data_IF_628013184308
#
_entry.id   IF_628013184308
#
_cell.length_a   1.000
_cell.length_b   1.000
_cell.length_c   1.000
_cell.angle_alpha   90.00
_cell.angle_beta   90.00
_cell.angle_gamma   90.00
#
_symmetry.space_group_name_H-M   'P 1'
#
loop_
_entity.id
_entity.type
_entity.pdbx_description
1 polymer ?
#
# COMPACT_ATOMS: atom_id res chain seq x y z
N UNK A 1 -0.82 14.61 0.70
CA UNK A 1 0.84 14.13 1.07
C UNK A 1 0.45 12.49 2.07
N UNK A 2 1.41 11.90 1.84
CA UNK A 2 1.00 10.62 1.90
C UNK A 2 1.36 10.19 3.41
N UNK A 3 0.12 9.75 4.19
CA UNK A 3 0.19 9.89 5.37
C UNK A 3 0.73 8.32 6.13
N UNK A 4 0.22 7.84 5.48
CA UNK A 4 0.21 6.13 5.45
C UNK A 4 0.32 5.27 4.45
N UNK A 5 1.44 3.84 4.78
CA UNK A 5 1.57 2.79 3.71
C UNK A 5 1.60 1.64 4.59
N UNK A 6 0.32 0.75 3.63
CA UNK A 6 0.42 -0.56 4.30
C UNK A 6 0.68 -1.86 3.13
N UNK A 7 1.46 -2.63 3.47
CA UNK A 7 1.45 -4.18 2.98
C UNK A 7 0.74 -5.23 3.86
N UNK A 8 -0.42 -5.39 2.78
CA UNK A 8 -0.78 -6.33 3.08
C UNK A 8 -0.53 -7.91 2.89
N UNK A 9 -0.61 -8.59 3.06
CA UNK A 9 -0.05 -10.41 2.42
C UNK A 9 -1.55 -11.15 1.79
N UNK A 10 -1.42 -11.96 1.37
CA UNK A 10 -2.37 -12.70 0.15
C UNK A 10 -3.67 -12.91 1.28
N UNK A 11 -3.19 -13.42 2.16
CA UNK A 11 -4.53 -13.89 3.49
C UNK A 11 -5.07 -13.03 4.35
N UNK A 12 -4.74 -11.22 3.92
CA UNK A 12 -5.28 -10.45 4.70
C UNK A 12 -3.80 -10.32 6.14
N UNK A 13 -2.84 -10.60 6.18
CA UNK A 13 -2.27 -10.44 7.68
C UNK A 13 -1.58 -9.12 6.91
N UNK A 14 -1.66 -8.22 7.91
CA UNK A 14 -0.67 -6.72 8.24
C UNK A 14 0.98 -7.43 8.21
N UNK A 15 1.54 -7.01 6.92
CA UNK A 15 2.98 -7.28 6.79
C UNK A 15 3.87 -6.49 6.97
N UNK A 16 3.31 -5.02 7.01
CA UNK A 16 3.72 -4.16 7.17
C UNK A 16 3.04 -2.77 7.48
N UNK A 17 2.89 -1.89 8.29
CA UNK A 17 1.81 -0.37 8.34
C UNK A 17 2.87 0.62 8.61
N UNK A 18 3.08 1.69 8.09
CA UNK A 18 4.23 2.55 8.30
C UNK A 18 3.03 4.20 8.03
N UNK A 19 2.96 4.72 9.27
CA UNK A 19 2.45 6.15 9.59
C UNK A 19 3.82 7.68 9.24
N UNK A 20 3.19 8.13 8.62
CA UNK A 20 4.28 9.48 8.48
C UNK A 20 3.27 11.26 9.12
N UNK A 21 2.36 10.43 9.90
CA UNK A 21 1.56 11.98 10.42
C UNK A 21 1.86 11.77 11.59
N UNK A 22 0.62 12.69 12.83
CA UNK A 22 1.05 13.08 13.95
C UNK A 22 0.87 11.82 14.87
N UNK A 23 2.22 11.66 16.32
CA UNK A 23 2.21 10.73 16.99
C UNK A 23 0.49 9.86 17.34
N UNK A 24 0.08 8.66 17.44
CA UNK A 24 -1.42 8.37 18.48
C UNK A 24 -1.87 7.84 16.98
N UNK A 25 -1.98 8.31 15.93
CA UNK A 25 -2.99 8.01 14.37
C UNK A 25 -2.96 6.53 14.38
N UNK A 26 -1.81 5.70 14.58
CA UNK A 26 -1.20 4.39 14.03
C UNK A 26 -2.57 3.55 14.07
N UNK A 27 -3.70 3.77 15.31
CA UNK A 27 -4.83 2.59 15.27
C UNK A 27 -5.53 2.63 14.17
N UNK A 28 -5.92 4.26 13.84
CA UNK A 28 -7.11 4.71 12.82
C UNK A 28 -6.26 4.27 11.18
N UNK A 29 -5.26 4.51 11.27
CA UNK A 29 -4.35 3.94 10.13
C UNK A 29 -4.30 2.19 9.49
N UNK A 30 -4.10 1.57 10.88
CA UNK A 30 -5.21 0.77 10.56
C UNK A 30 -6.40 -0.35 10.41
N UNK A 31 -6.98 0.39 10.96
CA UNK A 31 -8.55 0.70 10.77
C UNK A 31 -8.78 0.76 9.16
N UNK A 32 -8.32 2.26 8.34
CA UNK A 32 -8.20 2.63 7.39
C UNK A 32 -7.68 1.42 6.25
N UNK A 33 -6.96 0.98 6.52
CA UNK A 33 -6.09 -0.15 5.16
C UNK A 33 -7.04 -1.43 5.73
N UNK A 34 -7.94 -2.01 6.71
CA UNK A 34 -8.32 -3.10 6.54
C UNK A 34 -9.80 -3.04 6.09
N UNK A 35 -10.51 -2.05 6.15
CA UNK A 35 -11.75 -1.64 5.73
C UNK A 35 -11.41 -1.45 4.10
N UNK A 36 -10.42 -1.47 3.53
CA UNK A 36 -10.16 -0.65 2.33
C UNK A 36 -9.76 -1.93 1.49
N UNK A 37 -9.53 -3.10 2.17
CA UNK A 37 -9.85 -4.64 1.80
C UNK A 37 -11.33 -4.90 0.99
N UNK A 38 -12.32 -4.88 1.80
CA UNK A 38 -13.27 -4.88 0.86
C UNK A 38 -13.30 -4.25 -0.12
N UNK A 39 -13.39 -3.21 -0.23
CA UNK A 39 -13.12 -2.83 -1.65
C UNK A 39 -12.49 -3.47 -2.74
N UNK A 40 -11.67 -3.42 -2.61
CA UNK A 40 -10.58 -4.24 -3.00
C UNK A 40 -10.84 -5.74 -3.67
N UNK A 41 -11.46 -6.03 -2.65
CA UNK A 41 -11.89 -7.62 -3.27
C UNK A 41 -13.09 -7.75 -3.80
N UNK A 42 -14.37 -6.68 -3.93
CA UNK A 42 -14.60 -6.30 -4.57
C UNK A 42 -14.76 -6.06 -5.85
N UNK A 43 -13.69 -5.05 -6.09
CA UNK A 43 -12.83 -5.01 -7.23
C UNK A 43 -12.17 -5.79 -8.24
N UNK A 44 -11.24 -7.10 -7.02
CA UNK A 44 -11.27 -7.99 -8.14
C UNK A 44 -11.66 -8.95 -8.36
N UNK A 45 -13.60 -9.71 -7.64
CA UNK A 45 -13.92 -10.30 -8.29
C UNK A 45 -14.66 -9.34 -9.59
N UNK A 46 -15.17 -7.99 -9.64
CA UNK A 46 -15.62 -7.24 -10.43
C UNK A 46 -15.20 -7.21 -11.88
N UNK A 47 -13.36 -7.68 -11.85
CA UNK A 47 -12.27 -7.24 -12.83
C UNK A 47 -12.16 -9.00 -13.34
N UNK A 48 -12.85 -9.99 -12.84
CA UNK A 48 -12.89 -11.48 -13.66
C UNK A 48 -13.89 -11.25 -14.74
N UNK A 49 -14.79 -10.23 -15.09
CA UNK A 49 -16.04 -10.05 -15.95
C UNK A 49 -15.18 -9.27 -16.85
N UNK A 50 -14.48 -7.88 -16.75
CA UNK A 50 -14.01 -7.04 -17.79
C UNK A 50 -12.83 -7.05 -17.91
N UNK A 51 -11.42 -7.55 -18.99
CA UNK A 51 -10.94 -7.35 -19.09
C UNK A 51 -9.85 -6.07 -18.34
N UNK A 52 -9.08 -6.31 -18.16
CA UNK A 52 -7.37 -6.15 -17.81
C UNK A 52 -6.84 -6.79 -16.92
N UNK A 53 -6.44 -8.00 -17.37
CA UNK A 53 -5.00 -8.98 -15.40
C UNK A 53 -4.63 -8.18 -15.82
N UNK A 54 -3.59 -8.03 -16.10
CA UNK A 54 -1.88 -6.75 -16.51
C UNK A 54 -2.21 -5.90 -15.34
N UNK A 55 -2.84 -5.18 -15.12
CA UNK A 55 -3.01 -3.84 -14.30
C UNK A 55 -2.87 -3.96 -12.90
N UNK A 56 -1.71 -4.08 -12.41
CA UNK A 56 -1.59 -4.29 -10.70
C UNK A 56 -2.04 -3.15 -9.78
N UNK A 57 -2.30 -1.53 -10.94
CA UNK A 57 -2.47 -0.66 -10.20
C UNK A 57 -4.29 -0.34 -9.62
N UNK A 58 -4.54 -0.43 -8.82
CA UNK A 58 -6.33 -0.43 -8.68
C UNK A 58 -7.25 0.81 -8.63
N UNK A 59 -5.63 1.77 -8.63
CA UNK A 59 -6.31 3.06 -8.50
C UNK A 59 -6.78 4.10 -6.70
N UNK A 60 -7.76 5.04 -7.29
CA UNK A 60 -8.14 5.23 -6.24
C UNK A 60 -9.61 4.48 -5.96
N UNK A 61 -9.42 3.76 -4.21
CA UNK A 61 -10.18 3.39 -3.54
C UNK A 61 -11.26 3.88 -3.45
N UNK A 62 -11.90 4.71 -2.69
CA UNK A 62 -12.54 5.34 -1.52
C UNK A 62 -11.79 6.34 -0.97
N UNK A 63 -12.46 7.21 -0.42
CA UNK A 63 -12.42 8.43 0.38
C UNK A 63 -12.86 7.75 1.91
N UNK A 64 -11.78 7.48 2.85
CA UNK A 64 -12.27 7.44 3.91
C UNK A 64 -12.10 7.92 4.79
N UNK A 65 -13.00 8.76 6.00
CA UNK A 65 -12.83 9.97 6.90
C UNK A 65 -12.40 10.87 6.14
N UNK A 66 -11.12 11.80 6.61
CA UNK A 66 -10.76 12.51 5.91
C UNK A 66 -9.35 12.04 4.42
N UNK A 67 -9.42 11.32 4.40
CA UNK A 67 -7.94 10.70 3.58
C UNK A 67 -8.81 10.14 2.36
N UNK A 68 -7.91 10.01 1.35
CA UNK A 68 -7.95 9.79 0.15
C UNK A 68 -7.04 8.13 0.20
N UNK A 69 -7.54 7.04 -0.23
CA UNK A 69 -6.98 5.62 -0.43
C UNK A 69 -6.98 5.00 -1.68
N UNK A 70 -5.84 4.74 -2.14
CA UNK A 70 -5.30 4.42 -3.27
C UNK A 70 -4.67 2.90 -2.64
N UNK A 71 -5.17 2.05 -3.98
CA UNK A 71 -4.25 0.72 -4.00
C UNK A 71 -3.95 -0.12 -5.10
N UNK A 72 -3.33 -1.19 -4.46
CA UNK A 72 -2.12 -1.64 -5.83
C UNK A 72 -2.28 -3.35 -5.06
N UNK A 73 -2.54 -4.06 -6.35
CA UNK A 73 -2.82 -5.48 -5.79
C UNK A 73 -1.71 -6.46 -6.82
N UNK A 74 -0.39 -6.84 -6.47
CA UNK A 74 0.59 -7.61 -6.83
C UNK A 74 -0.22 -8.94 -7.61
N UNK A 75 0.43 -10.08 -8.48
CA UNK A 75 0.03 -11.18 -8.99
C UNK A 75 -0.22 -12.43 -7.90
N UNK A 76 1.03 -12.25 -6.91
CA UNK A 76 0.62 -12.87 -5.60
C UNK A 76 -0.48 -12.31 -4.77
N UNK A 77 -1.45 -11.39 -5.23
CA UNK A 77 -2.47 -11.20 -3.99
C UNK A 77 -1.99 -10.73 -2.73
N UNK A 78 -0.91 -9.78 -3.20
CA UNK A 78 -0.75 -9.00 -2.02
C UNK A 78 -0.76 -7.22 -2.12
N UNK A 79 -1.63 -7.18 -1.45
CA UNK A 79 -2.17 -5.54 -1.29
C UNK A 79 -1.56 -4.53 -0.62
N UNK A 80 -1.04 -3.80 -1.65
CA UNK A 80 -0.20 -2.46 -1.36
C UNK A 80 -1.86 -1.24 -1.31
N UNK A 81 -1.72 -0.24 0.64
CA UNK A 81 -2.62 0.40 0.43
C UNK A 81 -1.78 1.73 0.32
N UNK A 82 -2.03 2.83 0.23
CA UNK A 82 -1.47 4.14 0.58
C UNK A 82 -2.82 5.04 0.46
N UNK A 83 -2.67 5.62 1.90
CA UNK A 83 -3.69 6.69 2.78
C UNK A 83 -2.49 8.33 2.29
N UNK A 84 -4.06 9.00 1.83
CA UNK A 84 -2.99 10.40 1.31
C UNK A 84 -4.24 11.45 2.40
N UNK A 85 -3.77 12.38 3.07
CA UNK A 85 -4.36 13.94 3.33
C UNK A 85 -4.72 14.51 2.01
N UNK A 86 -5.75 14.65 1.96
CA UNK A 86 -6.95 15.11 1.52
C UNK A 86 -6.27 16.34 -0.10
N UNK A 87 -5.61 15.97 -0.54
CA UNK A 87 -4.82 16.24 -1.89
C UNK A 87 -5.13 15.78 -2.79
N UNK A 88 -5.53 16.23 -4.01
CA UNK A 88 -5.96 14.74 -5.41
C UNK A 88 -4.01 14.83 -6.00
N UNK A 89 -4.41 13.71 -5.93
CA UNK A 89 -2.96 13.17 -6.52
C UNK A 89 -3.33 12.49 -7.84
N UNK A 90 -2.28 12.98 -8.69
CA UNK A 90 -2.49 12.02 -10.24
C UNK A 90 -1.72 10.55 -10.19
N UNK A 91 -2.36 9.28 -10.76
CA UNK A 91 -2.36 8.23 -11.45
C UNK A 91 -0.32 8.12 -11.50
N UNK A 92 -0.15 9.37 -12.76
CA UNK A 92 1.03 8.93 -12.98
C UNK A 92 2.23 9.65 -12.16
N UNK A 93 1.80 9.96 -10.77
CA UNK A 93 2.82 9.93 -9.99
C UNK A 93 2.79 8.89 -8.64
N UNK A 94 1.31 8.48 -8.69
CA UNK A 94 1.55 6.74 -7.62
C UNK A 94 1.62 6.15 -8.30
N UNK A 95 1.75 5.56 -9.49
CA UNK A 95 1.79 4.36 -9.87
C UNK A 95 3.50 4.33 -10.03
N UNK A 96 4.31 5.37 -10.40
CA UNK A 96 6.13 4.92 -10.07
C UNK A 96 6.03 4.52 -8.37
N UNK A 97 5.01 5.26 -7.61
CA UNK A 97 5.77 4.71 -6.28
C UNK A 97 5.58 3.77 -5.74
N UNK A 98 4.21 2.87 -6.32
CA UNK A 98 3.88 1.87 -6.00
C UNK A 98 5.01 0.64 -6.63
N UNK A 99 5.16 1.03 -7.83
CA UNK A 99 5.83 -0.15 -8.75
C UNK A 99 7.44 -0.01 -7.77
N UNK A 100 7.81 1.11 -7.05
CA UNK A 100 9.04 0.84 -6.50
C UNK A 100 8.78 0.54 -4.80
N UNK A 101 7.52 0.45 -4.36
CA UNK A 101 7.21 -0.26 -3.45
C UNK A 101 7.19 -1.51 -3.57
N UNK A 102 6.95 -1.92 -4.45
CA UNK A 102 6.73 -3.51 -5.02
C UNK A 102 8.29 -4.19 -5.05
N UNK A 103 9.11 -3.06 -5.73
CA UNK A 103 10.45 -3.37 -6.25
C UNK A 103 11.31 -3.90 -4.32
N UNK A 104 10.70 -2.73 -3.20
CA UNK A 104 11.15 -3.23 -2.19
C UNK A 104 10.51 -4.29 -1.32
N UNK A 105 9.42 -4.71 -1.47
CA UNK A 105 8.71 -5.67 -1.11
C UNK A 105 9.01 -7.01 -1.68
N UNK A 106 9.40 -6.67 -2.57
CA UNK A 106 9.96 -8.30 -3.71
C UNK A 106 11.38 -8.70 -2.40
N UNK A 107 12.05 -7.56 -2.88
CA UNK A 107 13.62 -7.91 -2.43
C UNK A 107 14.07 -7.83 -0.50
N UNK A 108 12.57 -7.98 -0.41
CA UNK A 108 12.51 -8.41 1.39
C UNK A 108 11.69 -9.41 1.16
N UNK A 109 10.94 -10.00 0.53
CA UNK A 109 10.51 -10.98 0.66
C UNK A 109 11.38 -12.29 -0.14
N UNK A 110 12.20 -11.85 -0.98
CA UNK A 110 13.24 -12.73 -1.05
C UNK A 110 14.24 -13.31 -0.60
N UNK A 111 14.00 -12.98 0.90
CA UNK A 111 15.17 -13.68 1.68
C UNK A 111 15.04 -15.17 2.18
N UNK A 112 15.63 -15.69 1.93
CA UNK A 112 15.03 -17.35 2.32
C UNK A 112 15.42 -17.82 3.79
N UNK A 113 16.03 -16.97 4.46
CA UNK A 113 15.87 -16.92 5.62
C UNK A 113 14.45 -16.14 6.79
N UNK A 114 13.86 -15.61 6.08
CA UNK A 114 12.81 -14.42 6.38
C UNK A 114 11.54 -15.41 6.33
N UNK A 115 10.93 -15.50 7.69
CA UNK A 115 9.40 -16.45 7.70
C UNK A 115 8.86 -16.07 6.73
N UNK A 116 7.78 -16.82 6.45
CA UNK A 116 6.51 -16.45 5.34
C UNK A 116 5.44 -16.24 6.21
N UNK A 117 4.84 -14.67 5.78
CA UNK A 117 3.82 -14.37 6.08
C UNK A 117 3.87 -13.95 7.22
N UNK A 118 4.90 -13.45 7.85
CA UNK A 118 5.22 -12.87 9.02
C UNK A 118 5.73 -10.99 9.04
N UNK A 119 5.70 -10.55 9.66
CA UNK A 119 6.02 -8.61 9.83
C UNK A 119 6.79 -8.63 9.38
N UNK A 120 7.08 -7.63 8.28
CA UNK A 120 8.26 -7.00 7.52
C UNK A 120 9.37 -6.45 8.67
N UNK A 121 9.80 -6.78 9.39
CA UNK A 121 10.98 -5.94 10.62
C UNK A 121 12.03 -5.35 9.97
N UNK A 122 12.52 -5.55 8.78
CA UNK A 122 13.99 -5.27 8.11
C UNK A 122 13.85 -3.91 8.33
N UNK A 123 15.11 -3.28 9.14
CA UNK A 123 15.07 -2.14 8.95
C UNK A 123 15.65 -1.45 7.74
N UNK A 124 16.39 -1.92 6.96
CA UNK A 124 16.99 -1.73 5.26
C UNK A 124 15.23 -1.52 4.92
N UNK A 125 14.52 -1.92 4.82
CA UNK A 125 13.28 -2.07 4.35
C UNK A 125 12.73 -1.02 4.46
N UNK A 126 12.11 -0.84 6.01
CA UNK A 126 12.03 0.43 6.58
C UNK A 126 12.30 1.70 6.39
N UNK A 127 13.46 1.72 6.46
CA UNK A 127 14.25 2.90 6.05
C UNK A 127 14.32 3.20 4.26
N UNK A 128 14.12 2.23 3.44
CA UNK A 128 13.88 2.55 2.00
C UNK A 128 12.50 3.41 1.67
N UNK A 129 11.38 2.46 2.51
CA UNK A 129 9.83 2.98 2.16
C UNK A 129 9.93 4.09 2.64
N UNK A 130 10.67 4.32 3.96
CA UNK A 130 10.27 5.81 4.31
C UNK A 130 10.98 6.79 3.59
N UNK A 131 12.30 6.32 3.54
CA UNK A 131 12.78 7.92 1.85
C UNK A 131 12.10 7.89 0.96
N UNK A 132 11.33 6.88 0.49
CA UNK A 132 10.67 7.06 -0.89
C UNK A 132 9.33 8.05 -0.64
N UNK A 133 8.43 7.74 0.84
CA UNK A 133 7.17 8.51 0.94
C UNK A 133 7.43 10.23 0.62
N UNK A 134 8.55 10.32 2.04
CA UNK A 134 9.57 11.97 2.53
C UNK A 134 10.01 12.16 0.92
N UNK A 135 11.02 11.17 -0.29
CA UNK A 135 11.06 12.21 -1.40
C UNK A 135 9.56 12.80 -2.10
N UNK A 136 8.27 11.35 -2.24
CA UNK A 136 7.17 12.45 -2.95
C UNK A 136 6.57 12.89 -2.07
N UNK A 137 6.51 12.95 -0.79
CA UNK A 137 6.02 14.16 -0.29
C UNK A 137 6.56 15.48 -0.11
N UNK A 138 8.44 15.48 -0.61
CA UNK A 138 8.81 16.86 -1.23
C UNK A 138 8.86 17.56 -2.51
N UNK A 139 8.15 16.22 -3.14
CA UNK A 139 7.95 16.35 -4.64
C UNK A 139 6.74 17.01 -4.98
N UNK A 140 5.64 16.55 -4.62
CA UNK A 140 4.03 16.83 -4.73
C UNK A 140 3.80 17.84 -3.90
#
# INVERSE_FOLDING_TARGET
MIVCIAVIGATNSPLYIRTFGQEGEDLGFHYIAHVSLDIIEEKLQSAGITNSKDDMYMGFLAPIEDYKVYGYVTNTSAKFVVVLQDTPVRDSELRPFFNEVHRLYVNAMSNPFAPLGERLTSQTFDRRVSNLVVQHNTSS
#
